data_IF_448655486538
#
_entry.id   IF_448655486538
#
_cell.length_a   1.000
_cell.length_b   1.000
_cell.length_c   1.000
_cell.angle_alpha   90.00
_cell.angle_beta   90.00
_cell.angle_gamma   90.00
#
_symmetry.space_group_name_H-M   'P 1'
#
loop_
_entity.id
_entity.type
_entity.pdbx_description
1 polymer ?
#
# COMPACT_ATOMS: atom_id res chain seq x y z
N UNK A 1 -6.50 14.45 0.90
CA UNK A 1 -5.60 14.68 2.13
C UNK A 1 -4.88 15.30 1.85
N UNK A 2 -4.51 16.28 2.11
CA UNK A 2 -3.12 17.41 1.56
C UNK A 2 -2.28 17.45 2.57
N UNK A 3 -2.61 17.32 3.94
CA UNK A 3 -1.57 17.09 5.09
C UNK A 3 -2.31 16.20 6.15
N UNK A 4 -0.85 15.21 6.30
CA UNK A 4 -0.91 14.00 7.45
C UNK A 4 -0.61 14.70 8.79
N UNK A 5 -1.36 14.68 9.96
CA UNK A 5 -0.61 14.59 11.64
C UNK A 5 -0.27 13.93 12.09
N UNK A 6 0.74 13.57 12.63
CA UNK A 6 1.57 12.38 12.93
C UNK A 6 1.12 12.43 14.51
N UNK A 7 0.80 11.27 14.90
CA UNK A 7 0.50 11.39 16.27
C UNK A 7 1.75 11.32 17.67
N UNK A 8 2.17 12.37 18.29
CA UNK A 8 3.40 12.60 19.12
C UNK A 8 3.72 11.72 19.63
N UNK A 9 2.47 11.03 20.36
CA UNK A 9 2.92 9.15 21.15
C UNK A 9 3.22 8.23 20.54
N UNK A 10 3.06 7.84 18.75
CA UNK A 10 3.66 7.58 18.10
C UNK A 10 4.23 7.68 16.70
N UNK A 11 5.15 7.74 16.77
CA UNK A 11 5.56 8.70 15.57
C UNK A 11 5.14 8.21 14.05
N UNK A 12 5.14 6.50 14.39
CA UNK A 12 4.66 5.60 13.48
C UNK A 12 3.30 5.34 12.76
N UNK A 13 2.35 6.47 13.44
CA UNK A 13 0.99 6.82 13.02
C UNK A 13 0.48 8.10 12.75
N UNK A 14 -0.62 8.14 11.69
CA UNK A 14 -1.37 9.46 11.79
C UNK A 14 -2.43 9.36 12.53
N UNK A 15 -2.56 10.52 13.11
CA UNK A 15 -3.22 11.48 14.21
C UNK A 15 -4.86 11.33 13.92
N UNK A 16 -4.40 12.28 12.44
CA UNK A 16 -5.35 12.85 11.45
C UNK A 16 -4.86 13.16 10.28
N UNK A 17 -5.79 13.72 9.38
CA UNK A 17 -5.50 14.72 8.22
C UNK A 17 -6.32 15.47 7.98
N UNK A 18 -5.49 16.67 7.68
CA UNK A 18 -6.52 18.02 6.46
C UNK A 18 -6.36 18.05 5.40
N UNK A 19 -7.40 18.27 5.11
CA UNK A 19 -8.33 18.70 3.67
C UNK A 19 -8.68 20.45 3.83
N UNK A 20 -7.58 20.57 2.52
CA UNK A 20 -8.22 22.17 2.29
C UNK A 20 -8.95 22.09 1.17
N UNK A 21 -9.58 23.06 0.81
CA UNK A 21 -10.61 23.31 -0.57
C UNK A 21 -9.11 24.41 -1.34
N UNK A 22 -9.60 23.70 -2.41
CA UNK A 22 -8.78 24.66 -3.69
C UNK A 22 -9.78 25.28 -4.67
N UNK A 23 -8.88 26.13 -4.61
CA UNK A 23 -9.25 27.62 -5.48
C UNK A 23 -10.27 27.55 -6.67
N UNK A 24 -11.23 26.42 -6.82
CA UNK A 24 -12.07 26.31 -7.63
C UNK A 24 -13.35 25.70 -7.42
N UNK A 25 -13.59 26.51 -5.64
CA UNK A 25 -14.68 26.31 -4.88
C UNK A 25 -15.80 26.93 -5.55
N UNK A 26 -16.74 26.94 -7.18
CA UNK A 26 -18.06 27.42 -7.47
C UNK A 26 -18.61 26.52 -8.49
N UNK A 27 -18.23 25.59 -8.92
CA UNK A 27 -19.04 24.88 -10.34
C UNK A 27 -19.30 23.55 -9.96
N UNK A 28 -19.59 22.94 -9.25
CA UNK A 28 -20.71 21.90 -9.60
C UNK A 28 -22.03 21.65 -8.22
N UNK A 29 -23.09 21.04 -9.01
CA UNK A 29 -24.30 20.84 -8.14
C UNK A 29 -23.77 18.90 -7.46
N UNK A 30 -23.28 18.33 -7.89
CA UNK A 30 -22.48 17.07 -7.45
C UNK A 30 -21.25 17.04 -6.64
N UNK A 31 -20.64 17.89 -6.22
CA UNK A 31 -19.45 18.22 -5.36
C UNK A 31 -19.56 17.62 -3.97
N UNK A 32 -21.04 18.08 -3.92
CA UNK A 32 -20.59 17.89 -2.07
C UNK A 32 -21.46 16.46 -1.77
N UNK A 33 -21.78 15.85 -2.66
CA UNK A 33 -22.60 14.49 -2.80
C UNK A 33 -20.99 13.57 -2.71
N UNK A 34 -19.98 13.80 -3.35
CA UNK A 34 -18.76 13.30 -3.22
C UNK A 34 -17.99 13.78 -2.28
N UNK A 35 -17.90 14.95 -1.49
CA UNK A 35 -17.02 15.32 -0.39
C UNK A 35 -17.69 14.63 0.73
N UNK A 36 -18.50 14.61 0.74
CA UNK A 36 -19.79 13.78 1.77
C UNK A 36 -19.31 12.28 1.96
N UNK A 37 -19.17 12.06 0.58
CA UNK A 37 -18.92 10.50 0.87
C UNK A 37 -17.64 9.75 0.90
N UNK A 38 -16.57 10.94 0.08
CA UNK A 38 -14.98 10.50 0.58
C UNK A 38 -14.85 10.43 1.82
N UNK A 39 -15.42 11.98 3.03
CA UNK A 39 -15.31 11.46 4.48
C UNK A 39 -15.83 10.41 4.61
N UNK A 40 -17.09 9.94 4.79
CA UNK A 40 -17.49 8.52 5.25
C UNK A 40 -16.58 7.80 4.69
N UNK A 41 -16.39 7.71 4.16
CA UNK A 41 -15.26 6.00 2.78
C UNK A 41 -14.04 6.67 4.19
N UNK A 42 -13.56 7.54 4.47
CA UNK A 42 -12.01 8.00 5.11
C UNK A 42 -12.24 7.37 6.78
N UNK A 43 -13.18 8.04 6.97
CA UNK A 43 -13.70 7.73 8.43
C UNK A 43 -14.13 6.10 8.65
N UNK A 44 -14.85 5.54 7.34
CA UNK A 44 -15.03 3.79 8.19
C UNK A 44 -14.06 3.20 7.76
N UNK A 45 -12.72 4.27 7.20
CA UNK A 45 -11.18 3.51 7.33
C UNK A 45 -10.41 3.67 8.36
N UNK A 46 -10.67 4.58 9.60
CA UNK A 46 -10.54 4.68 10.80
C UNK A 46 -9.79 6.21 10.94
N UNK A 47 -9.99 6.78 9.55
CA UNK A 47 -9.34 8.35 9.56
C UNK A 47 -10.05 10.03 10.16
N UNK A 48 -9.33 10.34 10.91
CA UNK A 48 -10.10 11.29 11.77
C UNK A 48 -9.83 12.43 10.46
N UNK A 49 -10.75 13.09 9.69
CA UNK A 49 -10.51 13.70 9.19
C UNK A 49 -11.09 15.35 9.60
N UNK A 50 -9.97 16.93 9.30
CA UNK A 50 -10.23 18.00 9.24
C UNK A 50 -10.08 18.58 8.00
N UNK A 51 -11.47 19.61 7.88
CA UNK A 51 -11.03 20.59 6.89
C UNK A 51 -11.15 21.93 7.14
N UNK A 52 -10.29 22.36 6.37
CA UNK A 52 -10.15 24.03 6.38
C UNK A 52 -10.51 24.57 4.87
N UNK A 53 -11.59 25.22 5.15
CA UNK A 53 -12.01 25.80 4.03
C UNK A 53 -10.72 27.28 3.34
N UNK A 54 -10.31 27.51 2.50
CA UNK A 54 -10.00 28.87 1.75
C UNK A 54 -10.57 29.92 2.32
N UNK A 55 -12.07 29.54 2.48
CA UNK A 55 -12.95 31.44 2.29
C UNK A 55 -12.81 31.64 4.16
N UNK A 56 -12.91 30.57 4.86
CA UNK A 56 -12.64 30.92 6.39
C UNK A 56 -11.41 30.82 7.49
N UNK A 57 -10.41 30.22 6.07
CA UNK A 57 -9.10 31.07 6.71
C UNK A 57 -8.88 32.02 6.21
N UNK A 58 -9.16 32.95 4.81
CA UNK A 58 -9.04 34.18 4.24
C UNK A 58 -10.08 35.23 5.63
N UNK A 59 -11.41 34.90 6.21
CA UNK A 59 -12.33 35.69 7.29
C UNK A 59 -11.09 35.52 8.37
N UNK A 60 -11.08 34.41 8.69
CA UNK A 60 -10.60 34.58 10.18
C UNK A 60 -9.39 33.71 10.68
N UNK A 61 -8.21 33.64 9.88
CA UNK A 61 -6.98 32.04 10.20
C UNK A 61 -6.86 32.04 11.52
N UNK A 62 -6.49 33.24 12.67
CA UNK A 62 -6.29 32.70 13.70
C UNK A 62 -7.92 31.53 14.74
N UNK A 63 -8.94 32.14 14.06
CA UNK A 63 -9.98 30.75 14.54
C UNK A 63 -9.60 29.57 13.98
N UNK A 64 -9.76 29.68 12.71
CA UNK A 64 -9.44 28.58 12.25
C UNK A 64 -8.34 27.60 12.93
N UNK A 65 -7.15 28.53 13.28
CA UNK A 65 -6.22 27.40 13.79
C UNK A 65 -6.11 26.91 15.16
N UNK A 66 -7.47 27.80 15.47
CA UNK A 66 -7.63 27.43 17.34
C UNK A 66 -8.84 26.08 17.20
N UNK A 67 -9.64 26.56 16.10
CA UNK A 67 -10.68 24.91 15.65
C UNK A 67 -9.87 24.22 15.36
N UNK A 68 -9.06 23.71 14.61
CA UNK A 68 -7.86 22.69 13.86
C UNK A 68 -7.52 22.43 15.65
N UNK A 69 -6.58 23.11 16.04
CA UNK A 69 -5.76 23.12 17.60
C UNK A 69 -6.53 21.87 18.04
N UNK A 70 -7.83 22.29 18.27
CA UNK A 70 -8.87 21.88 19.74
C UNK A 70 -9.10 20.40 19.26
N UNK A 71 -9.20 20.58 17.56
CA UNK A 71 -9.66 18.79 17.36
C UNK A 71 -8.65 18.26 17.80
N UNK A 72 -7.40 18.18 16.96
CA UNK A 72 -6.31 17.60 16.98
C UNK A 72 -6.22 17.36 18.70
N UNK A 73 -6.26 18.08 19.46
CA UNK A 73 -6.55 17.89 21.06
C UNK A 73 -7.31 16.91 21.70
N UNK A 74 -8.39 17.13 21.06
CA UNK A 74 -9.42 15.93 21.15
C UNK A 74 -9.13 14.46 20.64
N UNK A 75 -8.45 14.67 19.38
CA UNK A 75 -8.56 13.39 18.74
C UNK A 75 -7.47 12.23 19.77
N UNK A 76 -6.11 13.18 19.93
CA UNK A 76 -5.21 12.66 20.70
C UNK A 76 -5.59 12.29 22.01
N UNK A 77 -6.45 12.87 22.87
CA UNK A 77 -6.92 12.38 24.15
C UNK A 77 -7.39 10.94 24.40
N UNK A 78 -8.52 11.01 22.98
CA UNK A 78 -9.58 9.81 22.58
C UNK A 78 -8.49 8.67 22.33
N UNK A 79 -7.28 9.24 21.34
CA UNK A 79 -6.27 7.77 21.11
C UNK A 79 -5.77 7.34 22.47
N UNK A 80 -5.00 8.22 23.29
CA UNK A 80 -4.56 7.94 24.29
C UNK A 80 -5.50 7.00 25.30
N UNK A 81 -6.95 7.30 25.36
CA UNK A 81 -7.74 6.94 26.43
C UNK A 81 -7.86 4.82 25.56
N UNK A 82 -7.90 5.08 24.67
CA UNK A 82 -8.10 4.06 23.72
C UNK A 82 -7.03 3.10 24.04
N UNK A 83 -5.64 3.29 23.80
CA UNK A 83 -4.28 2.89 23.99
C UNK A 83 -4.84 2.20 25.63
N UNK A 84 -5.18 2.98 26.41
CA UNK A 84 -4.88 2.40 27.96
C UNK A 84 -5.91 1.40 28.20
N UNK A 85 -7.39 1.52 27.71
CA UNK A 85 -8.37 0.47 27.66
C UNK A 85 -7.93 -0.42 26.83
N UNK A 86 -7.24 -0.40 25.85
CA UNK A 86 -6.77 -1.95 25.00
C UNK A 86 -5.58 -2.26 25.75
N UNK A 87 -5.08 -2.05 26.57
CA UNK A 87 -3.76 -2.19 27.48
C UNK A 87 -4.12 -2.70 28.32
N UNK A 88 -5.33 -2.01 29.19
CA UNK A 88 -5.80 -3.16 30.35
C UNK A 88 -6.56 -4.12 30.02
N UNK A 89 -7.15 -4.44 28.98
CA UNK A 89 -7.88 -5.67 27.86
C UNK A 89 -7.37 -6.57 27.37
N UNK A 90 -6.13 -6.63 26.66
CA UNK A 90 -4.71 -7.00 26.54
C UNK A 90 -3.93 -8.08 27.74
N UNK A 91 -3.69 -7.00 28.91
CA UNK A 91 -3.30 -7.52 30.25
C UNK A 91 -4.42 -8.74 30.52
N UNK A 92 -5.48 -8.01 30.92
CA UNK A 92 -6.49 -8.99 31.37
C UNK A 92 -6.67 -10.28 30.94
N UNK A 93 -6.41 -10.25 29.56
CA UNK A 93 -6.60 -11.72 28.41
C UNK A 93 -5.28 -12.45 28.65
N UNK A 94 -3.87 -11.40 28.86
CA UNK A 94 -2.86 -12.78 28.97
C UNK A 94 -2.72 -13.50 30.49
N UNK A 95 -3.66 -12.34 31.50
CA UNK A 95 -4.18 -13.18 33.08
C UNK A 95 -4.64 -14.08 32.94
N UNK A 96 -5.69 -14.01 32.17
CA UNK A 96 -6.67 -15.17 31.77
C UNK A 96 -5.74 -16.49 31.45
N UNK A 97 -4.85 -16.12 30.37
CA UNK A 97 -4.42 -17.22 29.44
C UNK A 97 -3.04 -17.90 30.50
N UNK A 98 -2.51 -17.33 31.24
CA UNK A 98 -1.81 -17.91 32.13
C UNK A 98 -2.58 -18.45 33.44
N UNK A 99 -3.51 -17.89 33.80
CA UNK A 99 -4.47 -18.66 34.89
C UNK A 99 -4.77 -20.15 33.97
N UNK A 100 -5.12 -20.27 33.19
CA UNK A 100 -5.67 -21.38 32.00
C UNK A 100 -4.53 -22.10 31.88
N UNK A 101 -3.34 -21.78 31.59
CA UNK A 101 -2.21 -22.66 31.52
C UNK A 101 -2.24 -23.00 33.00
N UNK A 102 -2.14 -22.59 33.67
CA UNK A 102 -1.95 -23.47 35.35
C UNK A 102 -2.48 -24.17 35.60
N UNK A 103 -4.27 -23.98 35.26
CA UNK A 103 -5.26 -25.47 35.36
C UNK A 103 -5.00 -26.67 34.29
N UNK A 104 -4.43 -26.26 34.02
CA UNK A 104 -3.72 -27.79 33.12
C UNK A 104 -2.39 -28.65 33.53
N UNK A 105 -1.78 -27.35 34.42
CA UNK A 105 -0.95 -28.41 35.13
C UNK A 105 -1.08 -29.30 36.27
N UNK A 106 -1.99 -28.85 36.42
CA UNK A 106 -2.55 -29.67 37.95
C UNK A 106 -2.95 -31.14 38.45
N UNK A 107 -3.11 -31.84 36.97
CA UNK A 107 -3.62 -32.99 37.03
C UNK A 107 -2.70 -33.80 36.67
N UNK A 108 -2.00 -33.90 37.00
CA UNK A 108 -0.78 -34.92 37.74
C UNK A 108 -0.46 -35.42 39.24
N UNK A 109 -0.82 -36.30 40.11
CA UNK A 109 0.17 -36.24 41.58
C UNK A 109 1.25 -37.08 41.31
N UNK A 110 2.76 -36.79 41.95
CA UNK A 110 3.72 -36.67 42.56
C UNK A 110 4.24 -36.70 43.52
N UNK A 111 4.74 -36.71 44.87
CA UNK A 111 5.37 -36.63 46.04
C UNK A 111 7.00 -35.96 45.63
N UNK A 112 7.58 -35.26 46.94
CA UNK A 112 8.22 -35.09 47.64
C UNK A 112 9.69 -34.19 47.13
N UNK A 113 9.62 -32.93 47.70
CA UNK A 113 10.73 -32.17 48.90
C UNK A 113 11.86 -32.51 48.49
N UNK A 114 12.54 -31.27 48.09
CA UNK A 114 13.74 -30.85 49.02
C UNK A 114 14.16 -29.44 48.88
N UNK A 115 14.68 -28.99 49.97
CA UNK A 115 14.79 -27.22 50.49
C UNK A 115 16.42 -26.90 49.93
N UNK A 116 16.15 -25.42 49.26
CA UNK A 116 17.75 -24.94 49.71
C UNK A 116 17.48 -23.32 49.36
N UNK A 117 17.29 -22.27 50.08
CA UNK A 117 17.89 -21.83 51.22
C UNK A 117 18.33 -20.65 50.50
N UNK A 118 18.06 -19.56 50.83
CA UNK A 118 18.90 -17.67 50.46
C UNK A 118 19.04 -17.57 49.48
N UNK A 119 19.04 -16.13 48.74
CA UNK A 119 19.41 -14.56 49.55
C UNK A 119 18.89 -13.89 49.59
N UNK A 120 18.52 -12.88 50.38
CA UNK A 120 17.76 -11.32 50.34
C UNK A 120 19.35 -10.43 49.93
N UNK A 121 19.08 -9.55 49.28
CA UNK A 121 19.69 -8.08 49.11
C UNK A 121 18.76 -7.25 48.42
N UNK A 122 18.59 -6.44 49.12
CA UNK A 122 18.28 -4.83 49.11
C UNK A 122 19.04 -3.76 48.56
N UNK A 123 18.35 -3.11 48.04
CA UNK A 123 19.05 -1.81 47.65
C UNK A 123 18.24 -0.69 47.17
N UNK A 124 17.72 0.38 48.02
CA UNK A 124 17.15 1.33 47.78
C UNK A 124 17.77 2.72 47.32
N UNK A 125 17.44 3.75 47.27
CA UNK A 125 17.76 4.50 45.60
C UNK A 125 19.10 5.82 46.19
N UNK A 126 18.40 6.60 44.63
CA UNK A 126 18.98 7.87 44.85
C UNK A 126 20.55 8.61 44.72
N UNK A 127 20.86 9.91 44.15
CA UNK A 127 20.47 10.58 43.06
C UNK A 127 21.73 11.34 42.37
N UNK A 128 20.96 12.49 41.08
CA UNK A 128 21.49 13.49 40.46
C UNK A 128 22.81 12.64 39.62
N UNK A 129 22.37 13.62 38.45
CA UNK A 129 23.52 14.80 37.90
C UNK A 129 22.62 15.37 36.53
N UNK A 130 21.97 16.28 36.27
CA UNK A 130 21.35 16.91 35.05
C UNK A 130 22.63 17.55 33.62
N UNK A 131 22.31 18.41 32.92
CA UNK A 131 21.98 17.76 31.22
C UNK A 131 22.90 18.25 30.88
N UNK A 132 23.73 17.49 29.93
CA UNK A 132 24.43 17.97 28.64
C UNK A 132 23.48 17.45 27.40
N UNK A 133 23.51 18.17 26.35
CA UNK A 133 23.29 18.45 25.14
C UNK A 133 23.74 17.13 24.14
N UNK A 134 22.49 16.93 23.57
CA UNK A 134 22.72 15.98 22.55
C UNK A 134 23.15 16.51 21.26
N UNK A 135 24.34 16.43 20.70
CA UNK A 135 25.58 16.93 19.49
C UNK A 135 24.66 16.75 18.55
N UNK A 136 24.66 17.81 17.70
CA UNK A 136 23.90 17.84 16.14
C UNK A 136 24.40 16.13 15.57
N UNK A 137 23.71 15.29 15.38
CA UNK A 137 23.86 14.28 14.46
C UNK A 137 23.01 14.85 13.43
N UNK A 138 23.37 15.34 12.09
CA UNK A 138 22.49 15.54 10.79
C UNK A 138 22.03 14.15 10.76
N UNK A 139 20.18 14.16 10.23
CA UNK A 139 19.52 13.69 10.02
C UNK A 139 20.15 13.08 8.47
N UNK A 140 20.80 11.54 8.44
CA UNK A 140 21.09 11.24 7.10
C UNK A 140 19.87 10.63 6.57
N UNK A 141 19.36 11.91 5.38
CA UNK A 141 18.70 11.57 4.40
C UNK A 141 19.06 10.97 3.63
N UNK A 142 17.98 9.57 3.78
CA UNK A 142 18.44 8.76 2.41
C UNK A 142 17.61 9.13 0.89
N UNK A 143 18.64 9.23 0.88
CA UNK A 143 19.06 10.26 -0.55
C UNK A 143 17.95 8.85 -1.48
N UNK A 144 16.81 9.16 -2.44
CA UNK A 144 16.10 8.65 -3.66
C UNK A 144 17.41 7.66 -4.20
N UNK A 145 16.65 6.45 -4.41
CA UNK A 145 17.66 5.97 -5.35
C UNK A 145 17.79 6.48 -6.70
N UNK A 146 18.79 7.21 -6.59
CA UNK A 146 19.54 7.50 -7.98
C UNK A 146 19.59 6.10 -8.77
N UNK A 147 19.83 5.93 -9.74
CA UNK A 147 20.11 4.96 -10.73
C UNK A 147 18.58 3.93 -10.88
N UNK A 148 17.56 3.99 -11.33
CA UNK A 148 16.77 2.80 -12.22
C UNK A 148 17.48 2.90 -13.70
N UNK A 149 17.99 1.43 -13.97
CA UNK A 149 19.04 1.92 -15.25
C UNK A 149 18.19 2.84 -16.48
N UNK A 150 18.14 3.18 -17.24
CA UNK A 150 18.68 3.63 -18.62
C UNK A 150 19.24 2.88 -19.59
N UNK A 151 18.49 1.85 -20.02
CA UNK A 151 18.62 0.63 -20.81
C UNK A 151 17.40 0.51 -21.70
N UNK A 152 16.78 0.37 -22.70
CA UNK A 152 17.45 0.61 -24.06
C UNK A 152 16.42 1.88 -25.17
N UNK A 153 17.20 2.50 -25.60
CA UNK A 153 17.21 3.33 -26.54
C UNK A 153 16.41 2.53 -27.98
N UNK A 154 15.41 1.73 -28.01
CA UNK A 154 15.37 1.16 -29.10
C UNK A 154 13.74 2.38 -30.07
N UNK A 155 14.39 3.07 -30.91
CA UNK A 155 13.49 4.05 -31.93
C UNK A 155 12.15 3.92 -32.02
N UNK A 156 11.33 4.62 -31.66
CA UNK A 156 10.18 4.91 -32.40
C UNK A 156 10.57 6.67 -32.80
N UNK A 157 10.45 6.76 -33.62
CA UNK A 157 10.70 8.15 -34.31
C UNK A 157 9.03 9.16 -34.00
N UNK A 158 8.89 9.10 -32.49
CA UNK A 158 7.74 9.79 -32.51
C UNK A 158 8.31 10.27 -30.94
N UNK A 159 8.72 11.40 -30.77
CA UNK A 159 8.70 12.14 -29.57
C UNK A 159 7.62 12.51 -29.27
N UNK A 160 7.97 12.46 -27.78
CA UNK A 160 6.59 12.90 -26.70
C UNK A 160 6.74 14.54 -26.83
N UNK A 161 5.96 15.10 -27.23
CA UNK A 161 5.78 16.71 -27.37
C UNK A 161 4.86 17.40 -26.19
N UNK A 162 5.17 18.18 -25.29
CA UNK A 162 4.29 17.99 -23.86
C UNK A 162 3.61 19.73 -24.38
N UNK A 163 3.68 20.41 -25.88
CA UNK A 163 2.82 21.59 -26.05
C UNK A 163 2.03 21.20 -27.06
N UNK A 164 1.76 20.02 -27.94
CA UNK A 164 0.91 19.45 -28.07
C UNK A 164 0.35 18.56 -27.38
N UNK A 165 0.55 18.21 -26.08
CA UNK A 165 -0.39 17.12 -25.44
C UNK A 165 -1.85 17.55 -25.43
N UNK A 166 -2.44 18.88 -25.21
CA UNK A 166 -3.63 19.05 -24.98
C UNK A 166 -4.51 19.24 -26.01
N UNK A 167 -3.50 19.04 -27.53
CA UNK A 167 -4.38 19.24 -28.52
C UNK A 167 -5.24 18.39 -29.75
N UNK A 168 -6.16 17.95 -30.23
CA UNK A 168 -7.32 17.22 -30.30
C UNK A 168 -6.18 15.94 -31.59
N UNK A 169 -5.30 16.95 -32.09
CA UNK A 169 -4.49 15.99 -33.51
C UNK A 169 -3.59 15.29 -32.97
N UNK A 170 -2.80 15.71 -31.60
CA UNK A 170 -1.80 15.23 -30.94
C UNK A 170 -2.29 13.35 -30.91
N UNK A 171 -3.77 13.36 -30.00
CA UNK A 171 -4.46 11.94 -30.20
C UNK A 171 -3.80 10.59 -31.10
N UNK A 172 -3.67 10.68 -32.04
CA UNK A 172 -2.95 10.09 -32.78
C UNK A 172 -1.64 8.85 -32.41
N UNK A 173 -0.75 10.60 -32.24
CA UNK A 173 0.50 10.34 -31.82
C UNK A 173 0.53 9.96 -30.35
N UNK A 174 -0.25 9.85 -29.57
CA UNK A 174 -0.20 9.90 -28.28
C UNK A 174 -0.87 7.86 -27.79
N UNK A 175 -1.75 7.64 -28.98
CA UNK A 175 -2.06 6.76 -29.39
C UNK A 175 -0.94 5.45 -29.54
N UNK A 176 0.52 6.22 -30.61
CA UNK A 176 1.21 5.54 -31.12
C UNK A 176 2.32 5.23 -30.23
N UNK A 177 2.54 6.20 -28.68
CA UNK A 177 3.40 5.68 -27.48
C UNK A 177 2.79 5.16 -26.76
N UNK A 178 1.87 5.24 -26.64
CA UNK A 178 0.71 4.41 -25.74
C UNK A 178 0.81 2.69 -26.03
N UNK A 179 0.94 2.07 -27.06
CA UNK A 179 0.26 0.89 -28.02
C UNK A 179 2.33 0.92 -27.87
N UNK A 180 3.22 1.61 -28.33
CA UNK A 180 4.47 1.35 -27.74
C UNK A 180 5.33 0.93 -26.45
N UNK A 181 4.54 1.82 -25.45
CA UNK A 181 4.87 1.17 -24.28
C UNK A 181 4.24 -0.14 -24.03
N UNK A 182 2.71 -0.08 -24.04
CA UNK A 182 2.69 -1.11 -24.09
C UNK A 182 3.16 -2.59 -24.32
N UNK A 183 3.21 -2.31 -26.03
CA UNK A 183 4.18 -3.66 -26.17
C UNK A 183 5.99 -4.24 -25.61
N UNK A 184 6.20 -2.86 -25.68
CA UNK A 184 7.64 -3.18 -24.84
C UNK A 184 7.16 -3.94 -23.21
N UNK A 185 6.47 -3.27 -22.43
CA UNK A 185 6.06 -3.90 -21.29
C UNK A 185 5.29 -5.06 -21.35
N UNK A 186 4.64 -5.53 -22.29
CA UNK A 186 3.65 -6.69 -22.71
C UNK A 186 2.71 -6.35 -21.87
N UNK A 187 2.10 -6.31 -20.61
CA UNK A 187 1.74 -6.28 -19.53
C UNK A 187 2.06 -4.89 -18.95
N UNK A 188 0.74 -4.17 -18.52
CA UNK A 188 0.89 -2.68 -17.76
C UNK A 188 -0.50 -2.51 -17.16
N UNK A 189 -0.04 -1.89 -15.89
CA UNK A 189 -1.08 -1.61 -15.50
C UNK A 189 -1.84 0.35 -15.22
N UNK A 190 -2.70 0.31 -15.92
CA UNK A 190 -3.07 1.52 -16.54
C UNK A 190 -2.72 2.92 -15.85
N UNK A 191 -2.63 2.79 -14.58
CA UNK A 191 -2.28 3.87 -13.67
C UNK A 191 -0.11 3.95 -13.99
N UNK A 192 0.56 2.73 -14.04
CA UNK A 192 1.50 2.82 -14.46
C UNK A 192 1.73 3.30 -16.13
N UNK A 193 0.96 3.32 -16.65
CA UNK A 193 1.04 3.80 -18.06
C UNK A 193 0.79 5.21 -17.80
N UNK A 194 -0.36 5.62 -17.29
CA UNK A 194 -0.57 7.05 -17.42
C UNK A 194 0.69 7.81 -16.57
N UNK A 195 1.37 7.16 -15.85
CA UNK A 195 2.92 8.14 -15.13
C UNK A 195 3.88 7.86 -16.10
N UNK A 196 4.05 6.74 -16.95
CA UNK A 196 4.88 6.60 -17.65
C UNK A 196 4.80 7.51 -18.65
N UNK A 197 3.31 8.07 -19.57
CA UNK A 197 3.06 9.01 -20.34
C UNK A 197 3.02 9.93 -19.64
N UNK A 198 3.03 10.56 -18.54
CA UNK A 198 3.20 11.89 -17.96
C UNK A 198 4.51 12.08 -17.79
N UNK A 199 5.70 11.13 -17.36
CA UNK A 199 7.01 11.33 -17.13
C UNK A 199 7.58 11.32 -18.61
N UNK A 200 6.82 10.90 -19.79
CA UNK A 200 7.86 10.88 -20.65
C UNK A 200 7.16 12.24 -21.25
N UNK A 201 6.25 13.03 -21.19
CA UNK A 201 5.78 14.74 -21.61
C UNK A 201 6.34 15.64 -20.30
N UNK A 202 7.20 15.37 -19.19
CA UNK A 202 7.94 16.25 -18.43
C UNK A 202 6.55 16.55 -17.04
N UNK A 203 5.34 16.11 -17.34
CA UNK A 203 4.44 16.94 -16.57
C UNK A 203 5.03 16.22 -14.70
N UNK A 204 4.85 16.84 -14.38
CA UNK A 204 5.34 16.83 -12.87
C UNK A 204 3.87 16.17 -12.00
N UNK A 205 3.07 16.21 -12.15
CA UNK A 205 1.77 15.89 -12.06
C UNK A 205 0.48 15.37 -12.63
N UNK A 206 0.13 14.12 -12.81
CA UNK A 206 -0.74 13.83 -13.03
C UNK A 206 -2.19 14.59 -12.69
N UNK A 207 -2.78 15.04 -13.54
CA UNK A 207 -3.39 15.48 -13.61
C UNK A 207 -5.05 14.77 -14.28
N UNK A 208 -6.47 15.38 -13.67
CA UNK A 208 -7.55 14.70 -14.40
C UNK A 208 -7.67 14.59 -16.25
N UNK A 209 -7.30 15.95 -16.53
CA UNK A 209 -6.69 15.96 -18.09
C UNK A 209 -5.97 14.67 -18.89
N UNK A 210 -4.50 14.90 -18.33
CA UNK A 210 -3.66 13.60 -18.46
C UNK A 210 -4.45 12.56 -18.77
N UNK A 211 -5.13 12.41 -17.16
CA UNK A 211 -5.76 11.05 -17.05
C UNK A 211 -6.11 10.30 -18.37
N UNK A 212 -7.69 11.37 -18.59
CA UNK A 212 -8.63 11.24 -19.27
C UNK A 212 -8.37 11.30 -20.94
N UNK A 213 -7.14 12.18 -21.25
CA UNK A 213 -6.25 11.96 -22.62
C UNK A 213 -5.41 10.59 -22.64
N UNK A 214 -4.81 10.29 -21.82
CA UNK A 214 -4.46 8.85 -22.13
C UNK A 214 -5.30 7.80 -22.07
N UNK A 215 -6.27 7.60 -21.20
CA UNK A 215 -7.57 6.76 -21.69
C UNK A 215 -8.47 6.67 -22.61
N UNK A 216 -8.25 7.90 -23.28
CA UNK A 216 -8.64 7.79 -24.84
C UNK A 216 -8.02 7.65 -25.77
N UNK A 217 -6.41 7.74 -25.87
CA UNK A 217 -5.63 7.04 -26.76
C UNK A 217 -5.56 5.73 -26.44
N UNK A 218 -6.03 4.95 -25.18
CA UNK A 218 -5.87 3.53 -25.69
C UNK A 218 -6.70 2.65 -26.43
N UNK A 219 -6.43 2.07 -27.57
CA UNK A 219 -7.21 1.50 -28.27
C UNK A 219 -8.51 0.57 -27.57
N UNK A 220 -9.85 0.48 -27.93
CA UNK A 220 -10.67 -0.44 -27.56
C UNK A 220 -10.16 -1.59 -27.97
N UNK A 221 -9.94 -1.95 -28.76
CA UNK A 221 -9.26 -3.52 -29.08
C UNK A 221 -8.61 -4.34 -28.28
N UNK A 222 -7.69 -3.91 -27.76
CA UNK A 222 -6.77 -4.23 -26.78
C UNK A 222 -7.02 -5.07 -25.52
N UNK A 223 -6.62 -6.15 -24.96
CA UNK A 223 -7.13 -6.91 -24.17
C UNK A 223 -6.69 -6.35 -22.79
N UNK A 224 -7.91 -6.39 -21.81
CA UNK A 224 -7.96 -5.93 -20.94
C UNK A 224 -8.55 -6.85 -19.61
N UNK A 225 -7.76 -7.28 -18.33
CA UNK A 225 -8.05 -7.64 -17.33
C UNK A 225 -8.57 -6.80 -16.06
N UNK A 226 -9.70 -6.81 -15.53
CA UNK A 226 -9.78 -6.32 -13.92
C UNK A 226 -9.44 -6.89 -13.07
N UNK A 227 -8.88 -6.59 -11.76
CA UNK A 227 -8.32 -7.06 -10.92
C UNK A 227 -8.78 -6.12 -9.66
N UNK A 228 -8.62 -6.31 -8.57
CA UNK A 228 -9.00 -5.50 -7.48
C UNK A 228 -8.06 -4.36 -7.02
N UNK A 229 -6.37 -4.39 -7.69
CA UNK A 229 -5.23 -4.05 -7.99
C UNK A 229 -5.41 -2.89 -8.61
N UNK A 230 -6.09 -3.10 -9.84
CA UNK A 230 -6.56 -1.88 -11.14
C UNK A 230 -6.91 -3.11 -12.38
N UNK A 231 -6.95 -2.22 -13.08
CA UNK A 231 -7.24 -2.74 -14.50
C UNK A 231 -5.67 -3.06 -15.40
N UNK A 232 -5.28 -4.14 -15.83
CA UNK A 232 -4.13 -4.33 -16.68
C UNK A 232 -4.13 -4.29 -18.26
N UNK A 233 -3.64 -3.55 -18.75
CA UNK A 233 -3.63 -3.90 -20.48
C UNK A 233 -2.74 -4.54 -20.73
N UNK A 234 -3.00 -5.56 -21.89
CA UNK A 234 -2.55 -6.13 -22.22
C UNK A 234 -1.98 -5.90 -24.12
N UNK A 235 -0.64 -6.32 -24.46
CA UNK A 235 -0.07 -5.89 -25.52
C UNK A 235 -1.27 -6.89 -26.58
N UNK A 236 -1.26 -6.14 -27.88
CA UNK A 236 -2.04 -7.48 -28.81
C UNK A 236 -1.08 -8.55 -29.42
N UNK A 237 0.26 -8.44 -29.24
CA UNK A 237 1.64 -9.49 -29.01
C UNK A 237 1.20 -10.15 -28.12
N UNK A 238 0.13 -10.34 -26.84
CA UNK A 238 0.46 -10.86 -25.79
C UNK A 238 -0.70 -11.41 -25.47
N UNK A 239 -0.92 -12.22 -25.79
CA UNK A 239 -2.80 -13.05 -25.51
C UNK A 239 -3.16 -13.05 -24.15
N UNK A 240 -4.20 -12.62 -23.89
CA UNK A 240 -4.64 -12.95 -22.14
C UNK A 240 -4.31 -14.27 -22.26
N UNK A 241 -3.35 -15.00 -20.80
CA UNK A 241 -3.75 -15.97 -20.74
C UNK A 241 -3.38 -16.53 -19.58
N UNK A 242 -4.03 -17.97 -19.20
CA UNK A 242 -4.44 -18.17 -17.62
C UNK A 242 -3.32 -18.36 -16.79
N UNK A 243 -2.22 -18.52 -17.48
CA UNK A 243 -1.05 -18.50 -16.70
C UNK A 243 0.26 -17.90 -18.02
N UNK A 244 0.96 -17.03 -17.39
CA UNK A 244 2.15 -16.06 -17.67
C UNK A 244 3.47 -16.22 -16.92
N UNK A 245 4.37 -16.56 -17.35
CA UNK A 245 5.82 -16.58 -16.65
C UNK A 245 5.99 -14.99 -15.92
N UNK A 246 6.27 -15.31 -15.03
CA UNK A 246 6.63 -13.66 -14.40
C UNK A 246 8.04 -13.17 -14.77
N UNK A 247 9.13 -13.99 -15.03
CA UNK A 247 10.38 -13.79 -15.32
C UNK A 247 10.17 -13.50 -17.48
N UNK A 248 9.29 -13.89 -17.99
CA UNK A 248 8.79 -12.96 -19.04
C UNK A 248 8.44 -11.84 -18.90
N UNK A 249 7.82 -11.40 -17.67
CA UNK A 249 7.30 -9.69 -17.78
C UNK A 249 8.49 -8.67 -16.91
N UNK A 250 9.33 -9.40 -16.00
CA UNK A 250 10.17 -8.31 -15.20
C UNK A 250 11.37 -9.26 -15.32
N UNK A 251 12.72 -8.53 -15.73
CA UNK A 251 13.68 -9.07 -15.94
C UNK A 251 14.57 -8.78 -14.68
N UNK A 252 13.51 -8.16 -12.95
CA UNK A 252 14.24 -7.73 -11.93
C UNK A 252 13.92 -8.80 -10.84
N UNK A 253 14.70 -8.65 -10.11
CA UNK A 253 14.75 -9.66 -8.91
C UNK A 253 13.71 -9.30 -8.20
N UNK A 254 13.24 -8.33 -8.11
CA UNK A 254 12.03 -8.27 -6.74
C UNK A 254 10.86 -7.98 -7.70
N UNK A 255 9.84 -7.64 -7.55
CA UNK A 255 8.90 -7.83 -8.07
C UNK A 255 7.28 -7.06 -7.10
N UNK A 256 6.71 -5.96 -7.20
CA UNK A 256 5.53 -5.25 -6.30
C UNK A 256 4.56 -6.45 -7.05
N UNK A 257 3.86 -7.48 -6.08
CA UNK A 257 2.92 -7.84 -6.50
C UNK A 257 1.21 -7.35 -7.49
N UNK A 258 1.37 -5.99 -6.82
CA UNK A 258 0.02 -5.21 -7.16
C UNK A 258 0.62 -4.47 -8.31
N UNK A 259 1.95 -4.77 -9.22
CA UNK A 259 2.12 -4.23 -10.03
C UNK A 259 2.28 -5.72 -11.43
N UNK A 260 2.01 -6.63 -10.76
CA UNK A 260 2.07 -7.91 -11.35
C UNK A 260 0.69 -8.28 -12.00
N UNK A 261 0.59 -8.76 -12.96
CA UNK A 261 -1.07 -9.18 -13.19
C UNK A 261 -1.12 -10.74 -12.39
N UNK A 262 -2.68 -10.93 -12.71
CA UNK A 262 -3.11 -12.03 -11.66
C UNK A 262 -2.25 -13.45 -12.28
N UNK A 263 -2.50 -13.73 -14.02
CA UNK A 263 -1.69 -14.51 -14.63
C UNK A 263 -0.21 -15.09 -13.65
N UNK A 264 0.71 -14.19 -13.58
CA UNK A 264 1.61 -14.18 -13.64
C UNK A 264 1.89 -14.48 -12.24
N UNK A 265 0.99 -14.32 -10.78
CA UNK A 265 1.23 -14.05 -9.65
C UNK A 265 0.19 -16.18 -9.50
N UNK A 266 -0.18 -16.70 -10.82
CA UNK A 266 -0.87 -17.92 -10.49
C UNK A 266 0.24 -18.97 -11.44
N UNK A 267 1.26 -18.46 -12.10
CA UNK A 267 2.40 -19.04 -12.30
C UNK A 267 3.17 -19.36 -11.21
N UNK A 268 3.47 -18.58 -10.81
CA UNK A 268 4.46 -17.90 -9.28
C UNK A 268 3.75 -19.09 -8.24
N UNK A 269 2.53 -18.93 -8.37
CA UNK A 269 1.80 -19.75 -7.28
C UNK A 269 1.82 -21.66 -7.36
N UNK A 270 1.42 -22.07 -8.73
CA UNK A 270 2.06 -23.13 -9.34
C UNK A 270 3.35 -23.87 -9.12
N UNK A 271 3.91 -22.61 -9.16
CA UNK A 271 5.67 -23.27 -8.94
C UNK A 271 5.95 -23.29 -6.88
N UNK A 272 5.36 -22.50 -6.41
CA UNK A 272 5.19 -22.84 -4.96
C UNK A 272 4.61 -24.04 -3.98
N UNK A 273 3.55 -24.29 -5.19
CA UNK A 273 2.99 -25.50 -4.33
C UNK A 273 3.40 -27.16 -5.39
N UNK A 274 4.61 -26.64 -6.46
CA UNK A 274 5.52 -28.10 -6.87
C UNK A 274 5.83 -29.04 -6.10
N UNK A 275 5.98 -28.66 -4.59
CA UNK A 275 6.06 -29.53 -3.84
C UNK A 275 4.81 -29.10 -2.37
N UNK A 276 4.26 -30.54 -2.28
CA UNK A 276 3.06 -30.64 -1.72
C UNK A 276 3.47 -29.70 -0.09
N UNK A 277 2.61 -28.65 0.19
CA UNK A 277 2.86 -27.79 1.03
C UNK A 277 1.18 -26.88 1.82
N UNK A 278 1.35 -26.53 2.86
CA UNK A 278 0.14 -25.68 3.66
C UNK A 278 0.03 -24.45 2.52
N UNK A 279 -0.87 -24.21 2.57
CA UNK A 279 -1.15 -22.68 2.16
C UNK A 279 -0.53 -21.20 2.48
N UNK A 280 -0.38 -21.27 3.97
CA UNK A 280 0.75 -20.55 4.50
C UNK A 280 2.24 -20.37 4.11
N UNK A 281 2.53 -21.48 3.65
CA UNK A 281 4.23 -21.82 3.30
C UNK A 281 4.09 -21.26 1.96
N UNK A 282 3.40 -21.85 1.18
CA UNK A 282 2.94 -21.52 -0.47
C UNK A 282 2.99 -19.96 -0.79
N UNK A 283 2.43 -19.33 0.14
CA UNK A 283 2.52 -18.09 0.60
C UNK A 283 3.63 -17.06 0.69
N UNK A 284 4.61 -17.93 1.43
CA UNK A 284 5.32 -17.24 2.13
C UNK A 284 6.54 -17.69 1.06
N UNK A 285 6.49 -18.77 0.14
CA UNK A 285 7.50 -18.73 -1.09
C UNK A 285 7.33 -17.75 -2.22
N UNK A 286 6.08 -17.62 -2.47
CA UNK A 286 5.97 -16.66 -3.23
C UNK A 286 6.09 -15.10 -2.73
N UNK A 287 6.09 -15.03 -1.39
CA UNK A 287 6.37 -14.00 -0.68
C UNK A 287 7.99 -13.21 -1.22
N UNK A 288 8.90 -14.48 -0.91
CA UNK A 288 10.27 -14.57 -1.21
C UNK A 288 10.84 -14.73 -2.74
N UNK A 289 10.49 -15.12 -3.55
CA UNK A 289 10.50 -15.50 -4.53
C UNK A 289 10.02 -13.66 -5.70
N UNK A 290 8.92 -12.50 -4.96
CA UNK A 290 8.59 -11.17 -5.13
C UNK A 290 10.01 -10.71 -4.51
N UNK A 291 11.01 -11.11 -3.75
CA UNK A 291 11.89 -10.28 -3.04
C UNK A 291 11.76 -9.37 -1.77
N UNK A 292 10.31 -10.15 -1.46
CA UNK A 292 9.80 -9.38 -0.13
C UNK A 292 9.90 -9.80 1.51
N UNK A 293 10.43 -9.27 2.03
CA UNK A 293 11.07 -9.59 3.73
C UNK A 293 9.42 -9.48 4.88
N UNK A 294 8.00 -8.92 4.47
CA UNK A 294 7.10 -8.73 4.52
C UNK A 294 6.06 -8.09 3.84
N UNK A 295 4.80 -8.85 3.95
CA UNK A 295 3.64 -8.50 3.08
C UNK A 295 2.09 -7.68 3.47
N UNK A 296 1.96 -7.00 2.99
CA UNK A 296 0.29 -6.85 3.76
C UNK A 296 -0.20 -7.63 3.94
N UNK A 297 -2.03 -7.25 4.02
CA UNK A 297 -2.81 -8.22 3.95
C UNK A 297 -3.74 -8.09 2.59
N UNK A 298 -3.35 -7.01 1.95
CA UNK A 298 -4.06 -6.86 0.33
C UNK A 298 -2.91 -8.05 -0.40
N UNK A 299 -2.08 -8.14 0.07
CA UNK A 299 -1.18 -8.62 -0.59
C UNK A 299 -1.28 -10.11 -0.67
N UNK A 300 -1.25 -10.50 0.33
CA UNK A 300 -1.20 -11.62 1.15
C UNK A 300 -2.81 -12.41 0.16
N UNK A 301 -4.11 -11.67 0.62
CA UNK A 301 -4.77 -12.05 -0.41
C UNK A 301 -4.93 -12.16 -1.77
N UNK A 302 -4.27 -11.11 -2.45
CA UNK A 302 -3.70 -11.49 -3.62
C UNK A 302 -3.07 -12.78 -3.81
N UNK A 303 -1.93 -13.47 -3.24
CA UNK A 303 -1.57 -14.76 -3.62
C UNK A 303 -2.43 -15.50 -3.28
N UNK A 304 -3.18 -15.55 -1.97
CA UNK A 304 -4.53 -16.59 -1.62
C UNK A 304 -5.34 -16.88 -2.89
N UNK A 305 -5.90 -15.62 -4.00
CA UNK A 305 -6.72 -15.89 -4.82
C UNK A 305 -5.61 -16.51 -5.91
N UNK A 306 -4.17 -16.25 -6.32
CA UNK A 306 -3.90 -16.86 -7.46
C UNK A 306 -3.52 -18.25 -7.26
N UNK A 307 -3.03 -18.28 -5.63
CA UNK A 307 -3.32 -20.49 -5.15
C UNK A 307 -4.57 -20.81 -5.05
N UNK A 308 -5.65 -20.11 -5.49
CA UNK A 308 -6.96 -20.78 -5.57
C UNK A 308 -6.95 -21.17 -7.29
N UNK A 309 -6.95 -20.28 -7.71
CA UNK A 309 -6.74 -20.38 -9.39
C UNK A 309 -5.66 -21.65 -9.76
N UNK A 310 -4.31 -21.50 -9.21
CA UNK A 310 -3.49 -22.60 -9.21
C UNK A 310 -3.53 -23.99 -9.05
N UNK A 311 -4.37 -23.98 -7.82
CA UNK A 311 -5.20 -25.20 -7.51
C UNK A 311 -5.81 -25.82 -8.59
N UNK A 312 -7.11 -25.28 -8.66
CA UNK A 312 -8.06 -25.23 -9.60
C UNK A 312 -7.65 -25.79 -10.98
N UNK A 313 -6.50 -25.33 -12.07
CA UNK A 313 -5.80 -25.51 -13.03
C UNK A 313 -5.41 -26.65 -12.70
N UNK A 314 -4.76 -27.02 -11.57
CA UNK A 314 -4.24 -28.34 -11.26
C UNK A 314 -5.13 -29.58 -11.41
N UNK A 315 -6.23 -29.43 -10.68
CA UNK A 315 -7.59 -30.41 -11.05
C UNK A 315 -8.03 -30.72 -12.00
N UNK A 316 -8.30 -29.20 -12.69
CA UNK A 316 -8.74 -29.67 -14.16
C UNK A 316 -7.39 -30.80 -15.14
N UNK A 317 -6.09 -30.53 -14.85
CA UNK A 317 -5.30 -31.48 -15.67
C UNK A 317 -5.54 -32.70 -14.88
N UNK A 318 -6.37 -33.17 -13.86
CA UNK A 318 -6.20 -34.43 -13.50
C UNK A 318 -7.31 -34.98 -13.55
N UNK A 319 -8.59 -34.78 -14.72
CA UNK A 319 -9.68 -35.53 -15.15
C UNK A 319 -9.04 -36.52 -16.04
N UNK A 320 -8.79 -37.74 -15.97
CA UNK A 320 -8.48 -38.88 -16.37
C UNK A 320 -9.89 -39.23 -17.73
N UNK A 321 -9.50 -38.95 -18.67
CA UNK A 321 -10.73 -39.19 -19.59
C UNK A 321 -10.50 -40.79 -19.84
N UNK A 322 -12.22 -41.65 -18.69
CA UNK A 322 -12.31 -42.55 -19.00
C UNK A 322 -13.20 -42.72 -20.56
#
# INVERSE_FOLDING_TARGET
MDLGVIDPDLPSTFLAGVECDGATYHRSATARDRDRLRQAVLENLGWNILRLWSTDWWTNAPREVERIDAALQSFLEIARQKRIDQAERDAAKAEALLNATVNEREEDPVASAETSQFESVTAQPDPEHSPEEIRHLEPLYAKAPEHIPSDDATSSDVEADPSSFTQDDYLPTLARLVIHTIDQAKVIREDMLIQTMSRAHGFSRVGREIRERVQRAIPSSMGRTEEDVGTFLWSDRQPVVPRLSLTSLTAEKSSDPALVPLPALVDLACRAIAIDCPDEDAIARMRDACGMSRMGQATRARFATALNEARRMKDTHYTPHL
#
